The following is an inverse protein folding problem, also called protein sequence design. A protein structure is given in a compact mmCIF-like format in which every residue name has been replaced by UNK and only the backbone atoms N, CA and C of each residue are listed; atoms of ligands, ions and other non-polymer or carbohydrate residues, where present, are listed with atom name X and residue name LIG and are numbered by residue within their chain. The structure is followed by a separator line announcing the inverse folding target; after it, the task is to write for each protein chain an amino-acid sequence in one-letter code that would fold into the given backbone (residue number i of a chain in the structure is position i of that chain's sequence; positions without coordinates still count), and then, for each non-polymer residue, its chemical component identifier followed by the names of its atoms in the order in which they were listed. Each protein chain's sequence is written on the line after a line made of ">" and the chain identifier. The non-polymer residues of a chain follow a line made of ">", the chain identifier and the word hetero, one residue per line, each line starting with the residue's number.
data_IF_481057685305
#
_entry.id   IF_481057685305
#
_cell.length_a   1.000
_cell.length_b   1.000
_cell.length_c   1.000
_cell.angle_alpha   90.00
_cell.angle_beta   90.00
_cell.angle_gamma   90.00
#
_symmetry.space_group_name_H-M   'P 1'
#
loop_
_entity.id
_entity.type
_entity.pdbx_description
1 polymer ?
#
# COMPACT_ATOMS: atom_id res chain seq x y z
N UNK A 1 -47.22 -29.73 -14.59
CA UNK A 1 -46.71 -28.82 -13.09
C UNK A 1 -45.76 -28.46 -12.94
N UNK A 2 -45.11 -29.13 -12.50
CA UNK A 2 -43.55 -29.33 -12.64
C UNK A 2 -42.31 -28.53 -12.92
N UNK A 3 -43.24 -29.09 -14.38
CA UNK A 3 -41.75 -27.91 -15.50
C UNK A 3 -42.34 -26.44 -15.78
N UNK A 4 -43.90 -26.05 -15.25
CA UNK A 4 -43.58 -24.74 -15.34
C UNK A 4 -43.16 -24.06 -14.22
N UNK A 5 -43.11 -24.74 -12.78
CA UNK A 5 -42.90 -23.87 -11.55
C UNK A 5 -41.40 -24.31 -11.70
N UNK A 6 -40.47 -25.28 -12.48
CA UNK A 6 -39.15 -25.27 -12.97
C UNK A 6 -39.01 -23.88 -13.58
N UNK A 7 -39.49 -23.47 -14.60
CA UNK A 7 -39.26 -22.43 -15.73
C UNK A 7 -39.34 -20.82 -15.15
N UNK A 8 -40.89 -21.05 -14.13
CA UNK A 8 -40.67 -19.78 -13.48
C UNK A 8 -39.84 -19.59 -12.33
N UNK A 9 -39.49 -20.39 -11.84
CA UNK A 9 -38.61 -20.47 -11.05
C UNK A 9 -36.84 -19.83 -11.51
N UNK A 10 -36.90 -20.37 -11.90
CA UNK A 10 -35.33 -20.30 -13.36
C UNK A 10 -35.51 -18.36 -13.52
N UNK A 11 -36.57 -18.31 -14.15
CA UNK A 11 -37.03 -16.65 -14.51
C UNK A 11 -36.69 -15.59 -13.29
N UNK A 12 -37.33 -15.89 -12.29
CA UNK A 12 -36.87 -15.50 -10.99
C UNK A 12 -35.51 -15.20 -10.47
N UNK A 13 -34.92 -16.14 -10.12
CA UNK A 13 -33.24 -16.35 -10.20
C UNK A 13 -32.95 -15.16 -10.95
N UNK A 14 -32.75 -15.48 -12.35
CA UNK A 14 -32.12 -14.92 -13.06
C UNK A 14 -32.87 -13.28 -12.93
N UNK A 15 -33.71 -12.70 -12.98
CA UNK A 15 -33.71 -11.31 -12.61
C UNK A 15 -33.84 -10.31 -11.26
N UNK A 16 -34.23 -11.39 -10.49
CA UNK A 16 -33.46 -10.88 -9.11
C UNK A 16 -31.37 -10.70 -9.56
N UNK A 17 -31.16 -11.89 -9.84
CA UNK A 17 -29.43 -11.56 -10.45
C UNK A 17 -29.12 -10.26 -11.23
N UNK A 18 -30.10 -9.94 -12.10
CA UNK A 18 -29.88 -8.65 -12.88
C UNK A 18 -29.98 -7.73 -12.33
N UNK A 19 -31.32 -7.25 -11.80
CA UNK A 19 -31.76 -6.65 -10.91
C UNK A 19 -30.60 -6.03 -10.19
N UNK A 20 -29.75 -7.04 -9.25
CA UNK A 20 -28.99 -6.89 -8.03
C UNK A 20 -27.45 -6.39 -8.58
N UNK A 21 -26.94 -6.69 -10.28
CA UNK A 21 -26.39 -6.23 -10.95
C UNK A 21 -26.42 -5.03 -11.17
N UNK A 22 -27.37 -4.61 -11.44
CA UNK A 22 -27.80 -2.92 -12.20
C UNK A 22 -27.45 -2.21 -10.66
N UNK A 23 -28.16 -2.40 -9.81
CA UNK A 23 -28.36 -1.86 -8.19
C UNK A 23 -26.44 -1.46 -7.69
N UNK A 24 -25.50 -2.46 -8.07
CA UNK A 24 -24.68 -2.52 -7.68
C UNK A 24 -23.53 -1.57 -8.89
N UNK A 25 -23.90 -1.41 -10.10
CA UNK A 25 -22.77 -0.73 -11.04
C UNK A 25 -23.48 0.65 -10.81
N UNK A 26 -25.03 0.87 -10.07
CA UNK A 26 -25.10 2.07 -10.01
C UNK A 26 -24.60 2.84 -8.86
N UNK A 27 -24.80 2.25 -7.50
CA UNK A 27 -23.77 2.30 -6.53
C UNK A 27 -22.44 1.82 -6.69
N UNK A 28 -21.96 1.77 -7.47
CA UNK A 28 -20.35 2.10 -8.16
C UNK A 28 -19.48 2.85 -8.70
N UNK A 29 -20.77 4.04 -9.53
CA UNK A 29 -20.43 4.93 -10.10
C UNK A 29 -19.87 5.98 -9.52
N UNK A 30 -18.08 6.44 -9.49
CA UNK A 30 -17.60 7.10 -8.31
C UNK A 30 -17.99 8.00 -8.74
N UNK A 31 -18.14 8.93 -7.04
CA UNK A 31 -18.64 9.80 -6.71
C UNK A 31 -17.86 10.70 -7.14
N UNK A 32 -17.74 12.03 -8.13
CA UNK A 32 -16.78 12.93 -8.89
C UNK A 32 -16.21 13.47 -7.56
N UNK A 33 -14.86 12.97 -7.47
CA UNK A 33 -13.65 13.36 -6.44
C UNK A 33 -13.32 14.55 -7.35
N UNK A 34 -14.03 15.74 -6.67
CA UNK A 34 -13.84 17.06 -6.37
C UNK A 34 -12.39 16.91 -6.56
N UNK A 35 -11.31 17.79 -7.53
CA UNK A 35 -10.15 17.55 -7.44
C UNK A 35 -9.36 17.87 -6.40
N UNK A 36 -8.77 16.38 -6.11
CA UNK A 36 -8.14 15.91 -5.06
C UNK A 36 -6.84 17.16 -5.51
N UNK A 37 -6.40 18.17 -4.11
CA UNK A 37 -5.62 18.96 -4.23
C UNK A 37 -4.47 18.12 -4.04
N UNK A 38 -3.75 18.46 -5.25
CA UNK A 38 -2.36 17.70 -4.69
C UNK A 38 -0.89 18.63 -3.52
N UNK A 39 -0.91 17.72 -2.89
CA UNK A 39 0.35 18.64 -1.72
C UNK A 39 1.74 17.74 -2.08
N UNK A 40 2.36 18.71 -2.64
CA UNK A 40 3.66 18.61 -2.57
C UNK A 40 4.59 18.86 -1.19
N UNK A 41 5.48 17.59 -0.69
CA UNK A 41 5.94 17.98 -0.03
C UNK A 41 7.16 17.28 0.36
N UNK A 42 8.20 17.16 1.24
CA UNK A 42 8.92 16.10 1.61
C UNK A 42 8.69 15.68 2.60
N UNK A 43 9.23 14.09 2.61
CA UNK A 43 9.27 13.36 3.51
C UNK A 43 10.31 12.25 3.73
N UNK A 44 10.40 11.75 4.65
CA UNK A 44 12.04 10.84 5.37
C UNK A 44 10.64 9.72 5.66
N UNK A 45 11.33 8.65 5.12
CA UNK A 45 10.72 7.44 5.24
C UNK A 45 12.16 6.87 6.14
N UNK A 46 11.92 6.21 6.88
CA UNK A 46 13.04 4.89 7.69
C UNK A 46 12.07 3.26 8.02
N UNK A 47 13.23 2.68 7.47
CA UNK A 47 12.69 1.33 7.38
C UNK A 47 13.98 0.68 8.31
N UNK A 48 13.64 -0.39 8.91
CA UNK A 48 14.54 -1.16 9.69
C UNK A 48 13.60 -2.75 9.50
N UNK A 49 14.60 -3.67 9.29
CA UNK A 49 14.41 -5.50 9.69
C UNK A 49 14.67 -6.13 10.20
N UNK A 50 14.00 -6.97 10.83
CA UNK A 50 14.56 -7.89 11.53
C UNK A 50 15.82 -8.99 11.35
N UNK A 51 16.13 -8.47 9.75
CA UNK A 51 16.26 -9.92 9.02
C UNK A 51 17.14 -9.24 8.12
N UNK A 52 18.48 -10.10 7.80
CA UNK A 52 19.14 -10.15 6.06
C UNK A 52 18.08 -9.76 5.03
N UNK A 53 17.99 -8.55 4.15
CA UNK A 53 17.51 -8.56 2.62
C UNK A 53 18.13 -8.48 1.58
N UNK A 54 17.92 -9.51 0.91
CA UNK A 54 18.73 -9.85 -0.81
C UNK A 54 17.80 -9.61 -1.55
N UNK A 55 19.18 -9.75 -2.79
CA UNK A 55 18.22 -9.48 -4.28
C UNK A 55 17.18 -11.05 -3.97
N UNK A 56 15.65 -10.90 -4.66
CA UNK A 56 15.14 -11.54 -4.96
C UNK A 56 15.47 -12.76 -5.73
N UNK A 57 15.62 -14.29 -5.61
CA UNK A 57 16.15 -15.27 -6.71
C UNK A 57 15.08 -15.54 -7.43
N UNK A 58 13.60 -14.99 -7.59
CA UNK A 58 12.64 -16.33 -7.98
C UNK A 58 12.46 -14.99 -8.95
N UNK A 59 12.51 -13.49 -9.26
CA UNK A 59 12.53 -12.60 -9.95
C UNK A 59 12.49 -12.89 -11.35
N UNK A 60 11.53 -12.60 -12.17
CA UNK A 60 11.86 -12.89 -13.75
C UNK A 60 13.28 -12.11 -14.56
N UNK A 61 13.83 -10.82 -13.78
CA UNK A 61 14.82 -10.72 -13.90
C UNK A 61 15.87 -10.35 -12.62
N UNK A 62 16.61 -11.33 -12.64
CA UNK A 62 17.32 -11.00 -11.05
C UNK A 62 18.71 -9.65 -11.50
N UNK A 63 18.82 -9.77 -12.50
CA UNK A 63 19.91 -8.22 -12.78
C UNK A 63 19.15 -6.92 -12.25
N UNK A 64 17.44 -7.25 -12.31
CA UNK A 64 17.10 -5.74 -11.61
C UNK A 64 15.86 -6.13 -10.42
N UNK A 65 15.98 -7.28 -9.97
CA UNK A 65 15.29 -7.70 -8.84
C UNK A 65 15.66 -6.80 -7.38
N UNK A 66 15.22 -6.40 -7.05
CA UNK A 66 15.25 -5.16 -5.36
C UNK A 66 15.01 -6.11 -4.35
N UNK A 67 16.32 -6.16 -3.34
CA UNK A 67 16.23 -6.38 -2.10
C UNK A 67 14.84 -5.68 -0.70
N UNK A 68 14.71 -4.00 -1.52
CA UNK A 68 13.49 -3.43 -1.12
C UNK A 68 13.31 -2.90 -2.42
N UNK A 69 11.64 -2.45 -2.42
CA UNK A 69 11.09 -2.14 -2.84
C UNK A 69 9.73 -1.17 -2.10
N UNK A 70 9.70 0.14 -2.43
CA UNK A 70 9.06 0.62 -2.02
C UNK A 70 7.86 1.34 -3.14
N UNK A 71 6.63 1.40 -3.51
CA UNK A 71 6.25 2.45 -4.47
C UNK A 71 4.77 2.54 -3.61
N UNK A 72 4.35 3.53 -4.81
CA UNK A 72 3.23 5.01 -4.08
C UNK A 72 2.30 4.53 -5.02
N UNK A 73 1.01 4.36 -4.79
CA UNK A 73 -0.18 4.02 -5.90
C UNK A 73 0.15 3.20 -7.40
N UNK A 74 0.98 2.12 -7.05
CA UNK A 74 1.57 1.49 -8.21
C UNK A 74 3.32 2.00 -8.71
N UNK A 75 3.46 3.12 -8.70
CA UNK A 75 4.73 3.49 -9.26
C UNK A 75 6.16 3.39 -7.89
N UNK A 76 6.82 2.42 -8.36
CA UNK A 76 8.20 2.78 -7.25
C UNK A 76 8.50 3.87 -7.14
N UNK A 77 8.96 4.66 -5.83
CA UNK A 77 9.15 5.85 -5.32
C UNK A 77 10.94 5.41 -4.41
N UNK A 78 11.06 4.49 -4.45
CA UNK A 78 12.22 3.79 -3.79
C UNK A 78 12.46 2.67 -4.11
N UNK A 79 13.75 2.23 -4.85
CA UNK A 79 14.18 0.65 -5.27
C UNK A 79 15.57 0.46 -4.42
N UNK A 80 15.75 -0.43 -3.81
CA UNK A 80 17.61 -0.94 -3.59
C UNK A 80 17.84 -2.67 -3.83
N UNK A 81 19.19 -2.26 -4.63
CA UNK A 81 19.32 -3.94 -5.43
C UNK A 81 20.27 -4.14 -4.78
N UNK A 82 20.92 -3.51 -3.77
CA UNK A 82 22.26 -4.08 -2.62
C UNK A 82 21.75 -4.88 -1.00
N UNK A 83 22.36 -6.10 -0.80
CA UNK A 83 21.80 -6.34 0.95
C UNK A 83 22.00 -5.37 1.85
N UNK A 84 20.46 -5.68 2.29
CA UNK A 84 20.51 -4.66 3.33
C UNK A 84 21.03 -5.79 4.77
N UNK A 85 21.32 -5.53 5.88
CA UNK A 85 22.14 -6.32 6.72
C UNK A 85 20.19 -5.84 7.86
N UNK A 86 20.33 -7.25 8.39
CA UNK A 86 19.53 -6.99 10.20
C UNK A 86 19.79 -6.06 11.01
N UNK A 87 18.61 -5.33 11.32
CA UNK A 87 19.17 -3.89 12.04
C UNK A 87 19.33 -2.80 11.41
N UNK A 88 20.33 -2.66 10.16
CA UNK A 88 20.07 -1.81 9.65
C UNK A 88 18.89 -0.33 9.05
N UNK A 89 19.32 0.11 9.46
CA UNK A 89 17.69 1.21 9.33
C UNK A 89 18.10 1.88 7.73
N UNK A 90 17.10 1.64 6.55
CA UNK A 90 17.61 2.65 5.42
C UNK A 90 16.36 3.72 6.15
N UNK A 91 17.30 4.79 5.37
CA UNK A 91 16.57 6.37 5.86
C UNK A 91 16.73 6.88 4.30
N UNK A 92 15.88 7.47 3.81
CA UNK A 92 15.94 8.09 2.69
C UNK A 92 14.37 9.24 2.61
N UNK A 93 15.01 10.22 2.00
CA UNK A 93 14.42 11.11 1.53
C UNK A 93 13.15 11.40 -0.03
N UNK A 94 11.91 11.43 0.63
CA UNK A 94 11.31 11.43 -0.53
C UNK A 94 10.43 12.62 -1.39
N UNK A 95 10.61 13.33 -2.24
CA UNK A 95 9.33 14.87 -2.59
C UNK A 95 8.55 13.53 -2.90
N UNK A 96 7.08 14.06 -2.57
CA UNK A 96 6.22 13.63 -3.26
C UNK A 96 4.87 14.11 -3.28
N UNK A 97 4.31 14.09 -4.24
CA UNK A 97 3.20 14.56 -5.13
C UNK A 97 2.27 13.72 -4.54
N UNK A 98 1.32 14.19 -3.34
CA UNK A 98 -0.04 13.47 -2.64
C UNK A 98 -1.11 14.02 -2.78
N UNK A 99 -2.28 12.90 -2.96
CA UNK A 99 -3.30 13.57 -2.58
C UNK A 99 -3.96 13.82 -1.31
N UNK A 100 -4.67 14.91 -1.09
CA UNK A 100 -5.34 15.14 0.61
C UNK A 100 -5.88 13.94 0.93
N UNK A 101 -6.22 13.45 1.92
CA UNK A 101 -7.18 12.03 2.47
C UNK A 101 -5.98 11.17 2.85
N UNK A 102 -6.03 9.82 2.51
CA UNK A 102 -5.46 8.89 2.88
C UNK A 102 -4.48 8.35 1.24
N UNK A 103 -3.44 8.38 1.86
CA UNK A 103 -2.89 7.16 0.84
C UNK A 103 -1.99 6.06 1.68
N UNK A 104 -1.31 5.64 0.55
CA UNK A 104 -0.72 3.86 1.16
C UNK A 104 0.28 3.60 0.85
N UNK A 105 1.67 3.31 1.08
CA UNK A 105 2.66 2.79 0.57
C UNK A 105 2.43 1.72 0.65
N UNK A 106 2.60 0.78 -0.65
CA UNK A 106 3.42 -0.57 -0.81
C UNK A 106 4.86 -1.35 -0.53
N UNK A 107 5.40 -1.88 0.59
CA UNK A 107 6.94 -2.06 0.99
C UNK A 107 6.40 -3.61 1.35
N UNK A 108 8.35 -3.91 0.04
CA UNK A 108 7.74 -5.09 -0.39
C UNK A 108 9.52 -5.63 0.05
N UNK A 109 9.73 -6.34 0.82
CA UNK A 109 11.72 -6.60 0.87
C UNK A 109 11.53 -8.25 0.90
N UNK A 110 12.82 -8.57 0.46
CA UNK A 110 13.20 -9.97 0.31
C UNK A 110 14.23 -10.33 1.13
N UNK A 111 13.62 -11.26 1.77
CA UNK A 111 14.83 -12.21 2.69
C UNK A 111 15.96 -12.65 2.29
N UNK A 112 17.61 -12.22 2.43
CA UNK A 112 18.13 -12.62 1.77
C UNK A 112 18.55 -14.56 2.26
N UNK A 113 18.02 -14.98 3.03
CA UNK A 113 17.73 -16.45 3.64
C UNK A 113 15.98 -16.78 3.52
N UNK A 114 15.85 -17.70 2.43
CA UNK A 114 14.37 -18.16 2.90
C UNK A 114 14.05 -19.61 3.50
N UNK A 115 15.20 -20.31 3.71
CA UNK A 115 15.28 -21.40 4.62
C UNK A 115 15.47 -21.24 6.58
N UNK A 116 15.16 -20.15 6.44
CA UNK A 116 14.97 -19.46 8.20
C UNK A 116 13.54 -19.78 8.45
N UNK A 117 13.05 -20.38 9.15
CA UNK A 117 11.77 -20.01 9.53
C UNK A 117 11.75 -19.12 10.45
N UNK A 118 12.61 -18.36 11.39
CA UNK A 118 12.21 -17.35 12.17
C UNK A 118 10.94 -16.07 11.76
N UNK A 119 10.38 -15.90 12.43
CA UNK A 119 9.05 -15.02 12.23
C UNK A 119 9.96 -13.28 11.57
N UNK A 120 9.45 -12.65 10.65
CA UNK A 120 10.15 -11.50 10.15
C UNK A 120 9.20 -10.33 10.57
N UNK A 121 9.98 -9.29 10.74
CA UNK A 121 9.58 -8.43 10.71
C UNK A 121 10.12 -7.12 10.13
N UNK A 122 9.28 -5.57 9.50
CA UNK A 122 10.09 -4.29 9.06
C UNK A 122 9.23 -3.37 9.86
N UNK A 123 10.14 -2.78 10.53
CA UNK A 123 9.67 -1.28 11.23
C UNK A 123 9.54 0.12 10.76
N UNK A 124 8.64 0.43 9.93
CA UNK A 124 8.44 1.21 9.06
C UNK A 124 7.88 2.75 9.65
N UNK A 125 8.53 4.21 9.39
CA UNK A 125 8.44 5.41 10.44
C UNK A 125 8.82 5.98 9.07
N UNK A 126 7.35 6.83 8.81
CA UNK A 126 7.28 8.02 7.77
C UNK A 126 7.52 9.44 8.79
N UNK A 127 7.99 10.19 8.03
CA UNK A 127 8.24 11.70 9.08
C UNK A 127 7.77 12.81 7.88
N UNK A 128 7.39 14.21 8.20
CA UNK A 128 7.02 15.09 7.72
C UNK A 128 8.27 16.05 7.44
N UNK A 129 8.81 16.53 6.63
CA UNK A 129 9.21 17.75 6.80
C UNK A 129 10.71 16.65 7.64
N UNK A 130 11.40 18.04 7.99
CA UNK A 130 12.57 17.86 9.04
C UNK A 130 11.79 17.76 10.64
N UNK A 131 10.50 17.16 10.43
CA UNK A 131 10.11 16.50 11.95
C UNK A 131 10.46 15.13 12.53
N UNK A 132 10.91 15.43 14.02
CA UNK A 132 11.30 14.71 14.60
C UNK A 132 10.19 13.30 15.52
N UNK A 133 9.23 13.86 14.90
CA UNK A 133 7.79 12.59 15.50
C UNK A 133 7.56 12.24 13.80
N UNK A 134 7.23 10.86 14.06
CA UNK A 134 6.70 10.08 13.13
C UNK A 134 5.18 10.78 12.79
N UNK A 135 5.22 11.20 11.60
CA UNK A 135 3.49 11.25 11.20
C UNK A 135 2.66 9.75 11.11
N UNK A 136 3.60 8.27 10.94
CA UNK A 136 3.19 7.37 10.93
C UNK A 136 4.08 6.24 10.86
N UNK A 137 3.67 5.82 12.41
CA UNK A 137 4.34 3.92 12.67
C UNK A 137 3.74 2.74 12.18
N UNK A 138 4.28 1.64 12.07
CA UNK A 138 3.81 0.61 11.45
C UNK A 138 4.91 -0.57 11.62
N UNK A 139 4.31 -1.70 11.99
CA UNK A 139 5.40 -2.70 12.26
C UNK A 139 4.66 -3.82 11.45
N UNK A 140 5.55 -4.18 9.93
CA UNK A 140 4.67 -5.33 8.83
C UNK A 140 5.80 -6.84 9.37
N UNK A 141 4.23 -7.96 9.57
CA UNK A 141 5.04 -8.94 10.08
C UNK A 141 4.63 -10.37 8.75
N UNK A 142 5.76 -11.36 9.03
CA UNK A 142 5.83 -12.47 7.75
C UNK A 142 6.00 -13.31 8.05
N UNK A 143 5.26 -14.70 8.18
CA UNK A 143 6.01 -16.12 8.53
C UNK A 143 7.30 -16.30 8.51
N UNK A 144 7.93 -16.63 8.85
CA UNK A 144 9.28 -17.53 8.76
C UNK A 144 9.45 -18.17 7.52
N UNK A 145 8.46 -18.47 6.55
CA UNK A 145 8.86 -19.49 5.37
C UNK A 145 8.79 -18.31 4.32
N UNK A 146 8.28 -17.23 4.74
CA UNK A 146 7.61 -16.12 3.74
C UNK A 146 9.15 -15.86 2.80
N UNK A 147 9.36 -16.12 1.25
CA UNK A 147 10.18 -15.59 0.55
C UNK A 147 10.13 -14.66 -0.15
N UNK A 148 9.33 -13.36 0.82
CA UNK A 148 8.88 -11.98 0.30
C UNK A 148 7.75 -11.65 1.46
N UNK A 149 8.55 -10.40 2.05
CA UNK A 149 7.66 -9.38 3.31
C UNK A 149 7.04 -8.79 2.11
N UNK A 150 5.76 -8.46 2.23
CA UNK A 150 4.75 -7.73 1.95
C UNK A 150 3.77 -6.76 2.81
N UNK A 151 3.89 -5.90 3.04
CA UNK A 151 3.05 -4.54 3.40
C UNK A 151 2.65 -3.71 3.47
N UNK A 152 1.47 -3.02 3.63
CA UNK A 152 0.97 -1.81 3.21
C UNK A 152 1.07 -0.89 4.44
N UNK A 153 1.84 0.61 4.23
CA UNK A 153 1.17 1.37 5.52
C UNK A 153 0.40 2.44 4.68
N UNK A 154 -0.59 2.80 5.02
CA UNK A 154 -1.58 3.81 4.95
C UNK A 154 -1.39 4.92 6.40
N UNK A 155 -1.30 6.21 5.43
CA UNK A 155 -1.32 7.29 6.41
C UNK A 155 -2.11 8.60 5.75
N UNK A 156 -2.05 9.50 6.15
CA UNK A 156 -3.30 10.99 6.26
C UNK A 156 -2.16 11.95 6.08
N UNK A 157 -2.59 12.66 4.85
CA UNK A 157 -2.17 13.35 4.45
C UNK A 157 -3.00 15.01 4.82
N UNK A 158 -3.10 15.79 5.72
CA UNK A 158 -4.37 17.00 5.93
C UNK A 158 -4.01 18.23 5.10
N UNK A 159 -5.04 18.67 4.09
CA UNK A 159 -5.06 19.44 3.49
C UNK A 159 -4.82 20.41 4.13
N UNK A 160 -4.43 21.70 3.13
CA UNK A 160 -4.03 22.66 3.70
C UNK A 160 -5.44 23.58 3.50
N UNK A 161 -5.84 23.13 4.81
CA UNK A 161 -7.52 23.89 4.97
C UNK A 161 -7.03 25.83 4.91
N UNK A 162 -7.91 25.98 4.13
CA UNK A 162 -8.09 27.18 3.84
C UNK A 162 -8.44 27.99 5.10
N UNK A 163 -7.67 28.63 5.81
CA UNK A 163 -7.57 29.47 6.75
C UNK A 163 -9.17 30.41 6.74
N UNK A 164 -10.02 30.51 6.86
CA UNK A 164 -11.35 31.16 6.98
C UNK A 164 -10.67 32.52 7.89
N UNK A 165 -10.20 33.50 6.65
CA UNK A 165 -9.82 34.78 7.69
C UNK A 165 -11.60 35.03 7.29
N UNK A 166 -12.30 34.49 8.89
CA UNK A 166 -12.93 35.36 9.56
C UNK A 166 -12.26 36.48 10.62
N UNK A 167 -12.13 37.55 10.55
CA UNK A 167 -11.75 38.45 11.26
C UNK A 167 -12.13 39.59 10.65
N UNK A 168 -13.39 40.31 11.49
CA UNK A 168 -14.50 41.47 11.07
C UNK A 168 -13.52 42.62 10.74
#
# INVERSE_FOLDING_TARGET
>A
MRIVVAILSAAIVLGLTWLYQQTLAENQLPVNSSQASEVRSSYRLRILATFDAGIDPFAEDVSKASSLNVSLLGESVLAIDEPIPAGQAVDTSLDLELREGTNEFLIEMTPASSSDITPKAIHVELYTGSGLQPLQTRTIWAEGTETKLVGRVPFQVEGLASSHQEDE
#
